data_IF_707657113408
#
_entry.id   IF_707657113408
#
_cell.length_a   1.000
_cell.length_b   1.000
_cell.length_c   1.000
_cell.angle_alpha   90.00
_cell.angle_beta   90.00
_cell.angle_gamma   90.00
#
_symmetry.space_group_name_H-M   'P 1'
#
loop_
_entity.id
_entity.type
_entity.pdbx_description
1 polymer ?
#
# COMPACT_ATOMS: atom_id res chain seq x y z
N UNK A 1 -9.62 -8.86 -5.49
CA UNK A 1 -9.95 -9.67 -6.81
C UNK A 1 -10.21 -10.93 -7.14
N UNK A 2 -10.42 -11.42 -8.23
CA UNK A 2 -10.89 -13.17 -8.53
C UNK A 2 -9.75 -13.58 -9.14
N UNK A 3 -9.06 -14.72 -8.78
CA UNK A 3 -8.98 -15.85 -9.14
C UNK A 3 -9.87 -16.96 -9.43
N UNK A 4 -9.28 -17.19 -11.25
CA UNK A 4 -10.30 -18.03 -12.23
C UNK A 4 -9.32 -19.49 -12.55
N UNK A 5 -10.58 -20.26 -13.07
CA UNK A 5 -10.04 -21.15 -13.24
C UNK A 5 -9.48 -21.32 -14.77
N UNK A 6 -9.90 -20.22 -15.72
CA UNK A 6 -9.50 -19.91 -17.00
C UNK A 6 -8.98 -18.28 -17.31
N UNK A 7 -8.37 -17.93 -18.68
CA UNK A 7 -8.30 -16.42 -18.88
C UNK A 7 -9.44 -16.01 -19.10
N UNK A 8 -10.61 -16.25 -18.88
CA UNK A 8 -11.70 -15.62 -19.21
C UNK A 8 -12.53 -15.06 -17.79
N UNK A 9 -12.86 -13.93 -17.95
CA UNK A 9 -13.97 -12.98 -17.11
C UNK A 9 -15.62 -14.22 -16.76
N UNK A 10 -15.60 -14.71 -17.68
CA UNK A 10 -16.89 -15.69 -17.37
C UNK A 10 -16.51 -16.87 -17.12
N UNK A 11 -15.00 -17.34 -16.54
CA UNK A 11 -14.76 -18.41 -16.12
C UNK A 11 -15.44 -18.50 -14.86
N UNK A 12 -15.15 -19.82 -14.14
CA UNK A 12 -15.70 -20.16 -12.83
C UNK A 12 -14.25 -19.45 -11.71
N UNK A 13 -14.77 -18.72 -10.54
CA UNK A 13 -14.44 -18.01 -9.67
C UNK A 13 -13.74 -19.35 -9.07
N UNK A 14 -12.54 -19.27 -8.94
CA UNK A 14 -11.98 -20.21 -7.93
C UNK A 14 -11.71 -19.43 -6.24
N UNK A 15 -11.17 -18.67 -6.25
CA UNK A 15 -11.36 -17.75 -4.97
C UNK A 15 -11.03 -16.55 -4.99
N UNK A 16 -11.71 -15.78 -4.09
CA UNK A 16 -11.65 -14.46 -3.87
C UNK A 16 -10.83 -13.74 -3.27
N UNK A 17 -9.60 -13.12 -3.76
CA UNK A 17 -8.17 -12.30 -2.97
C UNK A 17 -8.56 -10.95 -2.92
N UNK A 18 -8.20 -10.94 -1.46
CA UNK A 18 -8.19 -9.61 -0.76
C UNK A 18 -7.00 -8.97 -1.65
N UNK A 19 -6.89 -7.31 -1.40
CA UNK A 19 -5.74 -6.93 -1.98
C UNK A 19 -4.80 -7.15 -0.90
N UNK A 20 -3.83 -7.31 -1.82
CA UNK A 20 -2.39 -7.72 -0.67
C UNK A 20 -2.04 -8.90 -0.16
N UNK A 21 -3.18 -9.94 -0.46
CA UNK A 21 -2.72 -11.55 -0.92
C UNK A 21 -1.75 -11.54 -1.69
N UNK A 22 -0.65 -12.24 -0.83
CA UNK A 22 0.88 -12.64 -1.87
C UNK A 22 0.08 -13.73 -3.10
N UNK A 23 0.42 -13.70 -3.81
CA UNK A 23 0.42 -14.67 -4.78
C UNK A 23 2.12 -14.94 -5.57
N UNK A 24 2.06 -16.25 -5.90
CA UNK A 24 3.33 -16.45 -7.10
C UNK A 24 2.80 -16.54 -8.49
N UNK A 25 3.54 -15.86 -8.92
CA UNK A 25 3.40 -15.44 -10.33
C UNK A 25 4.08 -15.67 -11.38
N UNK A 26 3.47 -17.42 -12.07
CA UNK A 26 4.40 -17.99 -13.11
C UNK A 26 4.40 -17.71 -14.66
N UNK A 27 3.44 -16.92 -15.21
CA UNK A 27 3.43 -16.48 -16.24
C UNK A 27 2.59 -15.64 -16.70
N UNK A 28 2.93 -14.21 -17.84
CA UNK A 28 1.95 -13.61 -18.16
C UNK A 28 1.31 -13.87 -19.72
N UNK A 29 0.07 -13.82 -19.83
CA UNK A 29 -0.25 -13.81 -21.26
C UNK A 29 -0.97 -12.72 -21.40
N UNK A 30 -1.06 -12.16 -22.42
CA UNK A 30 -2.05 -10.89 -22.50
C UNK A 30 -2.66 -10.02 -21.18
N UNK A 31 -3.63 -9.80 -21.23
CA UNK A 31 -4.14 -8.97 -19.70
C UNK A 31 -4.10 -10.31 -18.21
N UNK A 32 -3.66 -11.54 -18.88
CA UNK A 32 -3.78 -12.39 -17.60
C UNK A 32 -2.64 -13.03 -16.69
N UNK A 33 -2.23 -12.76 -15.89
CA UNK A 33 -1.60 -13.76 -14.97
C UNK A 33 -1.90 -15.11 -14.26
N UNK A 34 -1.24 -16.05 -14.92
CA UNK A 34 -1.08 -17.11 -14.28
C UNK A 34 -0.35 -17.05 -12.79
N UNK A 35 -1.30 -17.23 -11.66
CA UNK A 35 -0.86 -17.79 -10.30
C UNK A 35 -1.32 -18.76 -9.45
N UNK A 36 -0.32 -18.33 -8.36
CA UNK A 36 -0.88 -19.77 -7.10
C UNK A 36 -0.94 -18.73 -5.81
N UNK A 37 -1.79 -19.56 -5.13
CA UNK A 37 -2.06 -19.31 -4.15
C UNK A 37 -2.56 -20.20 -2.96
N UNK A 38 -2.10 -20.40 -2.12
CA UNK A 38 -2.42 -21.65 -0.91
C UNK A 38 -2.32 -22.85 -2.01
N UNK A 39 -1.50 -23.35 -3.18
CA UNK A 39 -1.61 -24.48 -3.25
C UNK A 39 -2.23 -24.38 -4.64
N UNK A 40 -3.50 -23.53 -4.92
CA UNK A 40 -4.67 -23.38 -6.18
C UNK A 40 -3.94 -22.51 -7.18
N UNK A 41 -3.98 -23.05 -8.40
CA UNK A 41 -3.08 -22.56 -9.13
C UNK A 41 -4.52 -21.99 -9.72
N UNK A 42 -4.61 -20.27 -10.47
CA UNK A 42 -5.59 -19.78 -11.32
C UNK A 42 -5.04 -18.86 -12.18
N UNK A 43 -5.89 -17.92 -12.41
CA UNK A 43 -5.71 -16.61 -13.43
C UNK A 43 -6.45 -15.69 -12.74
N UNK A 44 -5.52 -14.44 -12.69
CA UNK A 44 -5.96 -13.08 -12.59
C UNK A 44 -5.71 -12.28 -13.87
N UNK A 45 -6.11 -10.65 -13.31
CA UNK A 45 -6.25 -9.85 -14.47
C UNK A 45 -4.86 -9.01 -13.94
N UNK A 46 -4.18 -9.05 -15.22
CA UNK A 46 -2.59 -8.27 -14.55
C UNK A 46 -2.88 -6.95 -13.68
N UNK A 47 -4.02 -6.17 -14.12
CA UNK A 47 -4.05 -5.26 -13.82
C UNK A 47 -4.56 -5.29 -12.13
N UNK A 48 -4.74 -6.16 -11.33
CA UNK A 48 -4.72 -6.50 -10.10
C UNK A 48 -3.56 -7.08 -9.07
N UNK A 49 -2.45 -7.45 -10.21
CA UNK A 49 -1.19 -8.14 -9.53
C UNK A 49 0.27 -7.10 -9.76
N UNK A 50 0.29 -6.78 -8.99
CA UNK A 50 1.74 -6.01 -8.89
C UNK A 50 2.74 -6.91 -8.73
N UNK A 51 3.59 -7.36 -9.54
CA UNK A 51 4.86 -8.02 -9.31
C UNK A 51 6.00 -7.16 -8.62
N UNK A 52 6.82 -7.42 -7.70
CA UNK A 52 8.12 -7.26 -7.11
C UNK A 52 9.02 -7.81 -7.01
N UNK A 53 10.09 -7.08 -7.67
CA UNK A 53 11.00 -8.40 -8.46
C UNK A 53 12.03 -8.46 -7.09
N UNK A 54 12.17 -7.53 -5.92
CA UNK A 54 13.08 -7.41 -5.30
C UNK A 54 12.37 -7.89 -4.06
N UNK A 55 10.96 -8.69 -4.14
CA UNK A 55 10.53 -9.23 -3.37
C UNK A 55 11.02 -10.70 -2.87
N UNK A 56 11.75 -11.33 -1.69
CA UNK A 56 12.10 -12.49 -1.49
C UNK A 56 10.87 -13.80 -1.81
N UNK A 57 11.60 -14.33 -2.33
CA UNK A 57 10.97 -15.74 -2.51
C UNK A 57 10.06 -16.52 -1.64
N UNK A 58 8.74 -16.62 -1.60
CA UNK A 58 7.93 -16.43 -0.31
C UNK A 58 8.26 -18.41 0.01
N UNK A 59 8.84 -18.71 -0.16
CA UNK A 59 9.57 -20.35 0.69
C UNK A 59 10.12 -19.81 2.06
N UNK A 60 8.97 -19.72 2.91
CA UNK A 60 9.75 -19.38 4.38
C UNK A 60 9.37 -18.24 4.82
N UNK A 61 9.10 -16.97 4.14
CA UNK A 61 8.88 -15.90 4.70
C UNK A 61 7.24 -15.33 5.34
N UNK A 62 7.68 -15.02 6.79
CA UNK A 62 6.30 -14.49 7.18
C UNK A 62 6.15 -13.72 6.42
N UNK A 63 4.54 -13.20 5.86
CA UNK A 63 3.74 -12.53 5.24
C UNK A 63 4.00 -10.74 6.12
N UNK A 64 4.82 -10.17 5.81
CA UNK A 64 4.74 -8.63 6.30
C UNK A 64 3.84 -7.44 5.77
N UNK A 65 2.51 -7.49 6.00
CA UNK A 65 1.46 -6.67 5.99
C UNK A 65 1.35 -4.90 5.82
N UNK A 66 2.29 -4.92 6.49
CA UNK A 66 2.67 -3.66 6.72
C UNK A 66 3.68 -3.05 5.09
N UNK A 67 5.03 -3.99 4.85
CA UNK A 67 5.78 -3.84 3.83
C UNK A 67 4.72 -4.03 2.46
N UNK A 68 3.84 -4.93 2.66
CA UNK A 68 2.61 -5.11 1.72
C UNK A 68 1.78 -3.68 1.63
N UNK A 69 1.54 -3.05 2.34
CA UNK A 69 0.89 -2.26 2.48
C UNK A 69 1.90 -0.35 2.03
N UNK A 70 2.89 -0.60 2.41
CA UNK A 70 3.69 0.00 1.80
C UNK A 70 3.61 0.11 0.11
N UNK A 71 4.29 -1.23 -0.19
CA UNK A 71 4.77 -1.39 -1.85
C UNK A 71 3.13 -1.21 -2.36
N UNK A 72 2.15 -1.07 -1.95
CA UNK A 72 0.85 -0.52 -2.65
C UNK A 72 0.78 0.75 -2.62
N UNK A 73 0.89 1.33 -1.57
CA UNK A 73 0.86 2.84 -1.54
C UNK A 73 1.90 3.44 -2.62
N UNK A 74 3.02 3.01 -3.19
CA UNK A 74 4.43 3.39 -4.08
C UNK A 74 3.56 3.29 -5.39
N UNK A 75 2.79 2.82 -5.90
CA UNK A 75 2.03 2.57 -6.90
C UNK A 75 1.33 3.29 -7.27
N UNK A 76 0.67 4.71 -6.26
CA UNK A 76 0.34 5.70 -7.11
C UNK A 76 1.08 7.66 -6.91
N UNK A 77 2.96 6.85 -6.75
CA UNK A 77 3.49 7.76 -6.98
C UNK A 77 3.09 8.33 -8.20
N UNK A 78 3.51 9.55 -8.87
CA UNK A 78 3.20 10.45 -10.02
C UNK A 78 1.68 11.24 -10.30
N UNK A 79 0.65 10.59 -9.32
CA UNK A 79 -0.95 10.97 -9.18
C UNK A 79 -0.77 12.34 -8.40
N UNK A 80 -1.86 13.00 -8.93
CA UNK A 80 -2.08 14.59 -8.17
C UNK A 80 -2.84 14.59 -6.63
N UNK A 81 -2.35 15.85 -5.80
CA UNK A 81 -2.74 16.26 -4.63
C UNK A 81 -3.61 17.13 -4.83
N UNK A 82 -4.96 16.74 -4.53
CA UNK A 82 -5.95 17.40 -4.31
C UNK A 82 -6.60 17.66 -2.72
N UNK A 83 -6.26 19.02 -2.11
CA UNK A 83 -7.15 19.50 -1.13
C UNK A 83 -8.29 18.51 -0.77
N UNK A 84 -8.44 17.90 0.46
CA UNK A 84 -9.77 17.51 0.82
C UNK A 84 -9.92 16.01 -0.07
N UNK A 85 -9.22 15.51 -0.62
CA UNK A 85 -9.18 14.60 -2.09
C UNK A 85 -8.52 13.26 -1.30
N UNK A 86 -9.43 12.36 -1.38
CA UNK A 86 -9.61 10.82 -1.00
C UNK A 86 -9.32 9.92 -2.63
N UNK A 87 -9.33 9.88 -3.34
CA UNK A 87 -8.99 9.30 -4.41
C UNK A 87 -7.62 9.13 -5.09
N UNK A 88 -7.41 7.80 -4.81
CA UNK A 88 -5.84 7.70 -4.97
C UNK A 88 -5.21 7.56 -6.40
N UNK A 89 -6.08 7.68 -7.78
CA UNK A 89 -5.88 7.81 -8.95
C UNK A 89 -6.34 9.14 -9.66
N UNK A 90 -7.07 9.65 -8.90
CA UNK A 90 -7.74 11.04 -9.41
C UNK A 90 -7.10 12.57 -8.30
N UNK A 91 -6.42 11.98 -7.02
CA UNK A 91 -6.21 13.15 -6.26
C UNK A 91 -6.17 12.83 -4.82
N UNK A 92 -5.67 12.57 -3.88
CA UNK A 92 -5.35 12.79 -2.63
C UNK A 92 -4.88 13.87 -2.20
N UNK A 93 -5.29 14.56 -0.83
CA UNK A 93 -4.46 15.23 0.51
C UNK A 93 -3.94 14.21 1.07
N UNK A 94 -2.81 14.55 2.24
CA UNK A 94 -1.65 13.70 2.91
C UNK A 94 -2.91 12.64 3.48
N UNK A 95 -3.91 12.77 4.84
CA UNK A 95 -4.15 12.74 5.49
C UNK A 95 -5.35 11.35 4.52
N UNK A 96 -6.16 12.16 3.50
CA UNK A 96 -6.93 11.25 2.48
C UNK A 96 -5.95 10.15 1.60
N UNK A 97 -4.46 10.14 1.47
CA UNK A 97 -3.87 9.10 0.47
C UNK A 97 -3.44 8.34 1.37
N UNK A 98 -3.13 8.18 2.84
CA UNK A 98 -3.05 7.29 3.59
C UNK A 98 -4.24 6.70 3.99
N UNK A 99 -5.72 7.14 4.50
CA UNK A 99 -6.21 6.73 4.47
C UNK A 99 -7.11 5.79 3.58
N UNK A 100 -6.94 6.05 2.36
CA UNK A 100 -7.11 5.79 1.12
C UNK A 100 -6.50 4.06 0.84
N UNK A 101 -5.30 4.28 1.47
CA UNK A 101 -4.13 3.53 1.24
C UNK A 101 -4.60 2.65 2.09
N UNK A 102 -5.15 2.86 3.19
CA UNK A 102 -5.45 1.86 4.33
C UNK A 102 -6.90 1.31 4.30
N UNK A 103 -8.14 2.22 3.61
CA UNK A 103 -8.82 1.68 3.63
C UNK A 103 -8.91 0.45 2.46
N UNK A 104 -8.54 0.60 1.24
CA UNK A 104 -7.79 -0.83 0.55
C UNK A 104 -7.33 -2.16 0.81
N UNK A 105 -6.95 -1.88 2.34
CA UNK A 105 -6.86 -2.94 3.12
C UNK A 105 -7.97 -3.54 4.26
N UNK A 106 -8.79 -2.79 4.14
CA UNK A 106 -9.83 -2.91 5.16
C UNK A 106 -10.05 -1.84 6.07
N UNK A 107 -9.02 -1.36 6.64
CA UNK A 107 -9.00 -0.38 7.62
C UNK A 107 -9.51 1.06 7.57
N UNK A 108 -10.30 1.15 8.43
CA UNK A 108 -11.19 2.75 8.28
C UNK A 108 -10.45 3.20 9.61
N UNK A 109 -9.38 4.90 8.93
CA UNK A 109 -8.94 5.49 10.31
C UNK A 109 -9.20 6.89 9.57
N UNK A 110 -8.93 7.89 11.25
CA UNK A 110 -9.74 8.81 10.88
C UNK A 110 -9.06 9.92 9.70
N UNK A 111 -9.97 10.71 9.48
CA UNK A 111 -9.90 11.54 7.76
C UNK A 111 -8.62 12.36 7.93
N UNK A 112 -8.50 13.25 9.40
CA UNK A 112 -7.12 14.30 9.49
C UNK A 112 -6.11 13.95 9.27
N UNK A 113 -4.87 14.86 9.57
CA UNK A 113 -3.58 14.45 9.49
C UNK A 113 -3.49 14.71 11.43
N UNK A 114 -4.03 15.21 11.79
CA UNK A 114 -3.73 15.44 13.18
C UNK A 114 -4.44 14.37 14.34
N UNK A 115 -5.99 13.86 13.95
CA UNK A 115 -6.33 12.55 14.25
C UNK A 115 -5.54 11.42 13.83
N UNK A 116 -4.87 11.33 12.81
CA UNK A 116 -3.94 9.95 12.70
C UNK A 116 -2.98 9.95 13.52
N UNK A 117 -2.68 11.35 14.35
CA UNK A 117 -1.76 10.69 15.56
C UNK A 117 -2.33 9.99 16.42
N UNK A 118 -3.26 9.19 16.94
CA UNK A 118 -3.82 8.59 17.36
C UNK A 118 -4.54 6.95 16.83
N UNK A 119 -4.30 6.97 15.29
CA UNK A 119 -4.51 5.92 15.11
C UNK A 119 -3.84 4.27 15.20
N UNK A 120 -4.10 3.41 15.91
CA UNK A 120 -3.55 2.41 15.50
C UNK A 120 -2.94 2.59 17.05
N UNK A 121 -1.14 2.02 17.22
CA UNK A 121 -0.34 2.34 18.16
C UNK A 121 0.82 2.86 17.88
N UNK A 122 1.70 3.48 19.51
CA UNK A 122 2.95 4.35 19.05
C UNK A 122 4.06 3.02 18.84
N UNK A 123 4.78 4.00 18.34
CA UNK A 123 5.71 3.63 17.67
C UNK A 123 7.00 4.32 17.78
N UNK A 124 8.26 3.93 18.32
CA UNK A 124 9.62 4.62 18.66
C UNK A 124 9.96 4.79 17.18
N UNK A 125 10.38 6.21 16.69
CA UNK A 125 10.91 6.34 15.74
C UNK A 125 12.06 5.15 15.02
N UNK A 126 13.18 4.83 15.93
CA UNK A 126 14.08 3.65 15.78
C UNK A 126 13.17 2.37 15.49
N UNK A 127 12.22 2.51 15.66
CA UNK A 127 11.40 1.05 15.37
C UNK A 127 10.30 0.73 14.34
N UNK A 128 10.29 2.08 13.90
CA UNK A 128 9.79 2.08 12.62
C UNK A 128 10.06 1.56 11.55
N UNK A 129 9.01 1.15 10.85
CA UNK A 129 8.48 -0.05 9.57
C UNK A 129 8.06 0.17 8.57
N UNK A 130 8.05 -0.40 7.59
CA UNK A 130 7.06 -0.20 6.53
C UNK A 130 5.39 -0.14 6.90
N UNK A 131 4.84 0.86 6.22
CA UNK A 131 3.44 0.96 6.79
C UNK A 131 3.40 1.33 7.76
N UNK A 132 3.93 1.84 8.58
CA UNK A 132 3.74 2.88 9.76
C UNK A 132 3.62 4.16 9.38
N UNK A 133 2.66 5.06 9.65
CA UNK A 133 2.29 6.58 9.26
C UNK A 133 3.54 7.36 10.07
N UNK A 134 3.79 8.38 9.78
CA UNK A 134 4.86 8.88 10.11
C UNK A 134 3.82 10.83 10.40
N UNK A 135 3.66 10.96 11.34
CA UNK A 135 2.85 12.24 11.77
C UNK A 135 4.04 13.21 11.98
N UNK A 136 3.69 14.39 11.15
CA UNK A 136 4.35 16.10 11.48
C UNK A 136 3.44 16.55 11.50
N UNK A 137 3.49 17.87 11.64
CA UNK A 137 2.58 18.91 12.36
C UNK A 137 1.67 19.45 10.87
N UNK A 138 0.73 19.50 10.95
CA UNK A 138 -0.10 19.44 9.48
C UNK A 138 0.28 18.90 8.32
N UNK A 139 0.50 17.48 8.78
CA UNK A 139 0.99 16.72 7.47
C UNK A 139 1.42 14.61 8.12
N UNK A 140 1.20 13.94 6.95
CA UNK A 140 1.20 12.62 7.66
C UNK A 140 2.00 12.67 6.20
N UNK A 141 2.44 11.15 6.39
CA UNK A 141 3.69 10.42 5.50
C UNK A 141 3.45 8.63 5.95
N UNK A 142 3.77 7.69 4.59
CA UNK A 142 4.13 6.71 5.34
C UNK A 142 5.75 6.03 5.13
N UNK A 143 6.04 5.83 6.19
CA UNK A 143 7.16 4.66 6.01
C UNK A 143 7.26 3.48 5.01
N UNK A 144 8.40 3.46 4.55
CA UNK A 144 8.52 2.44 3.30
C UNK A 144 9.82 1.85 3.72
N UNK A 145 10.90 2.15 4.43
CA UNK A 145 11.92 1.69 4.69
C UNK A 145 13.01 2.87 4.27
N UNK A 146 14.44 2.36 4.66
CA UNK A 146 15.61 2.95 4.65
C UNK A 146 15.41 4.14 4.39
N UNK A 147 14.85 4.50 5.88
CA UNK A 147 14.77 6.31 5.77
C UNK A 147 13.99 7.34 5.09
N UNK A 148 12.88 6.37 4.18
CA UNK A 148 12.18 6.71 2.61
C UNK A 148 10.49 6.91 3.36
N UNK A 149 9.94 7.80 2.85
CA UNK A 149 8.65 8.07 2.88
C UNK A 149 8.14 7.97 2.03
N UNK A 150 6.55 7.55 1.56
CA UNK A 150 5.81 8.02 0.63
C UNK A 150 4.78 9.16 0.92
N UNK A 151 4.18 9.77 0.11
CA UNK A 151 3.30 10.92 0.69
C UNK A 151 2.54 11.82 -0.50
N UNK A 152 1.54 12.30 0.20
CA UNK A 152 0.89 13.19 -1.24
C UNK A 152 1.30 14.73 -0.37
N UNK A 153 2.57 15.29 -1.22
CA UNK A 153 2.89 16.18 -0.49
C UNK A 153 2.16 17.37 -0.64
N UNK A 154 2.59 17.96 -1.94
CA UNK A 154 1.58 19.11 -2.36
C UNK A 154 1.16 19.35 -3.63
N UNK A 155 0.34 20.16 -3.95
CA UNK A 155 -0.32 20.63 -5.33
C UNK A 155 0.95 20.54 -6.72
N UNK A 156 2.19 20.97 -6.50
CA UNK A 156 3.36 20.64 -7.30
C UNK A 156 3.75 19.71 -7.56
N UNK A 157 4.19 18.95 -6.68
CA UNK A 157 4.67 17.56 -6.88
C UNK A 157 3.90 16.24 -6.78
N UNK A 158 2.84 16.64 -6.54
CA UNK A 158 1.78 15.45 -6.10
C UNK A 158 2.07 14.32 -5.08
N UNK A 159 1.73 12.92 -5.30
CA UNK A 159 2.39 11.90 -4.60
C UNK A 159 3.52 11.59 -5.04
N UNK A 160 4.49 11.46 -3.89
CA UNK A 160 6.12 11.50 -4.22
C UNK A 160 6.99 10.19 -2.98
N UNK A 161 7.56 10.03 -3.55
CA UNK A 161 8.62 9.26 -2.48
C UNK A 161 9.72 10.46 -2.27
N UNK A 162 9.84 10.51 -0.80
CA UNK A 162 10.96 11.68 -0.42
C UNK A 162 12.21 10.66 0.27
N UNK A 163 13.39 11.32 0.31
CA UNK A 163 14.49 10.46 0.85
C UNK A 163 14.79 10.39 2.72
N UNK A 164 14.14 11.09 2.95
CA UNK A 164 14.53 11.39 4.20
C UNK A 164 12.84 11.76 5.05
N UNK A 165 12.53 10.10 5.87
CA UNK A 165 11.24 10.63 7.10
C UNK A 165 11.87 11.84 7.76
N UNK A 166 12.54 12.13 8.35
CA UNK A 166 13.06 13.10 9.27
C UNK A 166 13.11 14.60 8.72
N UNK A 167 12.90 14.70 7.39
CA UNK A 167 13.41 16.00 6.49
C UNK A 167 12.35 17.46 7.05
N UNK A 168 11.70 17.01 8.06
CA UNK A 168 10.88 18.04 9.33
C UNK A 168 10.41 17.21 10.62
N UNK A 169 10.34 18.09 11.66
CA UNK A 169 10.25 17.55 12.90
C UNK A 169 8.71 16.54 12.69
N UNK A 170 8.94 15.14 13.24
CA UNK A 170 8.42 14.16 13.33
C UNK A 170 7.64 14.64 14.76
N UNK A 171 6.43 14.41 14.93
CA UNK A 171 5.55 14.12 16.09
C UNK A 171 5.18 13.12 16.82
N UNK A 172 4.94 12.09 15.89
CA UNK A 172 4.95 10.60 16.33
C UNK A 172 4.90 9.76 14.98
N UNK A 173 5.03 8.51 15.32
CA UNK A 173 5.10 7.24 14.65
C UNK A 173 3.48 6.58 15.15
N UNK A 174 2.79 6.28 14.36
CA UNK A 174 1.87 4.89 14.21
C UNK A 174 1.94 3.99 13.33
N UNK A 175 1.98 2.80 14.44
CA UNK A 175 0.91 1.48 13.44
C UNK A 175 0.13 0.99 13.63
N UNK A 176 -0.30 0.87 12.40
CA UNK A 176 -1.63 0.32 12.25
C UNK A 176 -2.14 -1.49 11.71
N UNK A 177 -1.03 -1.74 11.58
CA UNK A 177 -1.02 -3.14 11.05
C UNK A 177 0.21 -3.65 11.48
N UNK A 178 0.09 -5.06 12.35
CA UNK A 178 0.80 -5.63 12.67
C UNK A 178 1.67 -7.01 12.06
#
# INVERSE_FOLDING_TARGET
>A
SSGRSSRSKRSKVLKRLEIGTPVTVYSTSGQWRKVSVDGKTGYVLKKYVYINTDAPTLEGTTYDKGQTVAQFAQRFVGNSYVWGGTDLNRGADCSGFIGSVYRSFGYNLPRTSSELRRAGRKVSYNEKQPGDIICYNGHVAMYIGNGKIVHASNRKTGIKISPRANYRRIVCVRRVVE
#
